data_IF_378812382064
#
_entry.id   IF_378812382064
#
_cell.length_a   1.000
_cell.length_b   1.000
_cell.length_c   1.000
_cell.angle_alpha   90.00
_cell.angle_beta   90.00
_cell.angle_gamma   90.00
#
_symmetry.space_group_name_H-M   'P 1'
#
loop_
_entity.id
_entity.type
_entity.pdbx_description
1 polymer ?
#
# COMPACT_ATOMS: atom_id res chain seq x y z
N UNK A 1 25.27 19.23 6.79
CA UNK A 1 23.42 18.52 6.85
C UNK A 1 23.43 16.87 6.56
N UNK A 2 23.76 16.23 7.70
CA UNK A 2 23.81 14.72 7.34
C UNK A 2 22.11 14.17 7.31
N UNK A 3 21.62 13.89 6.57
CA UNK A 3 20.35 13.17 6.56
C UNK A 3 20.70 12.01 7.52
N UNK A 4 19.72 11.81 8.09
CA UNK A 4 19.96 10.39 8.69
C UNK A 4 19.10 8.96 8.02
N UNK A 5 19.90 8.02 7.29
CA UNK A 5 19.54 7.33 6.95
C UNK A 5 18.57 6.71 7.52
N UNK A 6 17.03 6.77 6.93
CA UNK A 6 15.87 6.26 7.52
C UNK A 6 16.25 4.74 6.76
N UNK A 7 16.83 3.86 6.67
CA UNK A 7 16.93 3.06 5.73
C UNK A 7 16.53 1.51 6.59
N UNK A 8 15.09 1.99 6.54
CA UNK A 8 13.86 0.47 6.53
C UNK A 8 12.52 1.45 6.35
N UNK A 9 12.58 1.95 5.35
CA UNK A 9 11.19 1.90 4.40
C UNK A 9 12.12 0.70 3.35
N UNK A 10 10.87 -0.56 3.38
CA UNK A 10 10.92 -1.40 2.38
C UNK A 10 10.93 -0.99 1.52
N UNK A 11 11.81 -0.78 0.03
CA UNK A 11 12.45 -0.12 -0.48
C UNK A 11 11.10 -0.88 -2.09
N UNK A 12 10.01 -0.18 -1.93
CA UNK A 12 8.15 -0.80 -2.59
C UNK A 12 8.83 -0.15 -3.86
N UNK A 13 9.06 -0.87 -5.01
CA UNK A 13 9.09 -0.29 -6.12
C UNK A 13 7.74 -0.12 -6.15
N UNK A 14 7.38 0.57 -7.07
CA UNK A 14 6.22 1.45 -7.38
C UNK A 14 6.05 1.32 -9.23
N UNK A 15 4.67 0.87 -9.51
CA UNK A 15 5.02 1.02 -10.79
C UNK A 15 4.81 2.38 -11.56
N UNK A 16 5.75 2.61 -12.37
CA UNK A 16 5.94 4.22 -12.86
C UNK A 16 4.61 4.76 -13.74
N UNK A 17 4.14 6.02 -13.19
CA UNK A 17 3.01 6.86 -14.05
C UNK A 17 1.91 6.16 -13.39
N UNK A 18 1.97 5.61 -12.22
CA UNK A 18 0.77 4.91 -11.43
C UNK A 18 0.44 5.33 -10.31
N UNK A 19 -0.90 6.17 -9.90
CA UNK A 19 -1.37 6.64 -9.00
C UNK A 19 -1.97 6.10 -7.48
N UNK A 20 -1.77 6.54 -6.28
CA UNK A 20 -2.44 5.90 -5.52
C UNK A 20 -3.99 5.59 -5.90
N UNK A 21 -4.93 6.42 -6.44
CA UNK A 21 -5.97 6.57 -6.78
C UNK A 21 -6.01 4.95 -7.71
N UNK A 22 -5.14 4.66 -8.80
CA UNK A 22 -5.36 3.59 -9.07
C UNK A 22 -5.73 2.55 -8.56
N UNK A 23 -5.56 2.07 -7.40
CA UNK A 23 -5.53 0.98 -6.42
C UNK A 23 -7.21 0.61 -6.09
N UNK A 24 -7.68 1.63 -6.68
CA UNK A 24 -9.17 2.06 -7.22
C UNK A 24 -9.82 1.36 -5.19
N UNK A 25 -9.24 1.89 -4.34
CA UNK A 25 -9.08 1.11 -2.37
C UNK A 25 -10.81 1.61 -1.87
N UNK A 26 -11.18 0.37 -1.94
CA UNK A 26 -12.48 0.57 -1.48
C UNK A 26 -12.94 -0.58 -0.33
N UNK A 27 -13.98 0.11 0.96
CA UNK A 27 -13.94 -0.37 1.61
C UNK A 27 -15.45 -1.90 1.91
N UNK A 28 -15.36 -2.74 1.60
CA UNK A 28 -16.12 -3.91 1.20
C UNK A 28 -16.79 -4.40 2.28
N UNK A 29 -18.12 -5.21 2.52
CA UNK A 29 -18.71 -5.77 3.48
C UNK A 29 -17.79 -6.58 4.91
N UNK A 30 -18.10 -6.43 5.68
CA UNK A 30 -16.79 -6.87 7.22
C UNK A 30 -15.93 -6.62 7.61
N UNK A 31 -15.58 -5.03 7.15
CA UNK A 31 -14.08 -4.31 7.05
C UNK A 31 -13.40 -4.64 6.15
N UNK A 32 -13.77 -5.38 5.06
CA UNK A 32 -12.54 -5.92 4.12
C UNK A 32 -12.41 -4.75 3.55
N UNK A 33 -11.09 -4.67 2.92
CA UNK A 33 -10.86 -3.60 1.83
C UNK A 33 -10.79 -4.37 0.14
N UNK A 34 -11.00 -3.97 -0.55
CA UNK A 34 -10.76 -4.17 -2.36
C UNK A 34 -10.33 -3.52 -2.74
N UNK A 35 -9.47 -3.88 -3.65
CA UNK A 35 -8.27 -3.16 -3.96
C UNK A 35 -8.18 -4.05 -5.73
N UNK A 36 -7.46 -3.17 -6.68
CA UNK A 36 -7.10 -3.75 -8.18
C UNK A 36 -5.25 -4.44 -7.63
N UNK A 37 -6.35 -5.74 -7.87
CA UNK A 37 -5.63 -7.10 -7.91
C UNK A 37 -4.58 -6.90 -9.08
N UNK A 38 -4.87 -5.90 -10.58
CA UNK A 38 -3.39 -6.75 -11.18
C UNK A 38 -2.77 -5.59 -11.11
N UNK A 39 -2.89 -4.39 -10.61
CA UNK A 39 -1.66 -3.31 -9.59
C UNK A 39 -0.67 -4.14 -8.85
N UNK A 40 -1.66 -4.74 -7.87
CA UNK A 40 -0.61 -5.74 -7.01
C UNK A 40 0.27 -6.31 -7.53
N UNK A 41 0.17 -7.46 -8.61
CA UNK A 41 0.36 -8.23 -9.18
C UNK A 41 1.25 -7.34 -9.71
N UNK A 42 1.46 -6.17 -10.26
CA UNK A 42 3.30 -5.71 -11.02
C UNK A 42 3.65 -5.00 -10.24
N UNK A 43 3.28 -4.62 -8.71
CA UNK A 43 3.96 -4.69 -7.95
C UNK A 43 4.82 -5.83 -7.36
N UNK A 44 4.19 -6.54 -7.43
CA UNK A 44 4.89 -7.62 -7.17
C UNK A 44 6.04 -8.49 -8.31
N UNK A 45 6.00 -8.52 -9.23
CA UNK A 45 6.55 -7.78 -10.44
C UNK A 45 8.12 -7.39 -10.19
N UNK A 46 7.45 -6.38 -9.74
CA UNK A 46 8.62 -5.34 -9.53
C UNK A 46 10.17 -5.45 -8.21
N UNK A 47 8.90 -5.83 -7.31
CA UNK A 47 9.68 -6.46 -6.10
C UNK A 47 10.32 -7.68 -6.25
N UNK A 48 9.72 -8.66 -6.89
CA UNK A 48 10.40 -10.31 -6.81
C UNK A 48 9.72 -10.84 -6.41
N UNK A 49 8.63 -10.55 -6.01
CA UNK A 49 7.36 -10.90 -4.54
C UNK A 49 6.61 -12.34 -5.48
N UNK A 50 6.55 -13.24 -4.60
CA UNK A 50 5.23 -14.16 -5.71
C UNK A 50 3.44 -14.21 -4.94
N UNK A 51 3.44 -13.62 -6.52
CA UNK A 51 1.84 -13.25 -6.27
C UNK A 51 1.06 -14.24 -6.17
N UNK A 52 1.16 -15.67 -6.38
CA UNK A 52 0.70 -16.87 -5.71
C UNK A 52 0.70 -16.97 -4.29
N UNK A 53 2.05 -16.81 -3.87
CA UNK A 53 1.97 -16.31 -2.47
C UNK A 53 1.07 -15.53 -1.78
N UNK A 54 0.77 -14.20 -2.59
CA UNK A 54 0.28 -13.14 -2.26
C UNK A 54 -1.26 -13.62 -2.19
N UNK A 55 -1.47 -13.86 -3.12
CA UNK A 55 -2.74 -14.47 -3.09
C UNK A 55 -3.71 -15.29 -2.35
N UNK A 56 -2.92 -16.46 -1.84
CA UNK A 56 -2.77 -17.24 -0.22
C UNK A 56 -3.16 -16.37 0.87
N UNK A 57 -2.55 -15.17 1.11
CA UNK A 57 -2.50 -14.42 2.28
C UNK A 57 -1.79 -13.14 1.86
N UNK A 58 -3.25 -12.54 1.61
CA UNK A 58 -2.84 -10.74 0.44
C UNK A 58 -2.93 -9.80 2.12
N UNK A 59 -3.00 -10.11 2.93
CA UNK A 59 -3.04 -8.73 4.15
C UNK A 59 -1.98 -8.58 4.41
N UNK A 60 -0.88 -9.22 4.64
CA UNK A 60 0.64 -8.99 4.86
C UNK A 60 0.90 -7.67 3.57
N UNK A 61 0.90 -8.40 2.75
CA UNK A 61 1.22 -7.43 1.63
C UNK A 61 0.65 -6.39 1.43
N UNK A 62 -0.61 -6.42 1.24
CA UNK A 62 -1.56 -5.53 0.39
C UNK A 62 -1.51 -4.39 2.08
N UNK A 63 -1.09 -4.68 2.94
CA UNK A 63 -0.91 -3.55 3.97
C UNK A 63 0.41 -2.90 3.72
N UNK A 64 1.12 -3.45 3.33
CA UNK A 64 2.84 -2.92 3.27
C UNK A 64 2.48 -2.01 2.01
N UNK A 65 1.76 -2.26 0.59
CA UNK A 65 1.93 -1.70 -0.04
C UNK A 65 1.17 -0.49 0.23
N UNK A 66 -0.35 -0.61 0.86
CA UNK A 66 -0.73 0.48 1.05
C UNK A 66 -0.27 1.84 2.17
N UNK A 67 0.65 0.95 3.23
CA UNK A 67 0.94 2.25 3.88
C UNK A 67 2.47 2.55 3.11
N UNK A 68 2.89 2.16 2.52
CA UNK A 68 4.10 2.80 2.00
C UNK A 68 4.21 3.63 1.03
N UNK A 69 3.00 3.06 -0.01
CA UNK A 69 2.49 4.09 -1.54
C UNK A 69 1.85 5.26 -0.72
N UNK A 70 0.74 4.82 0.18
CA UNK A 70 -0.11 6.09 0.87
C UNK A 70 0.71 6.93 1.35
N UNK A 71 2.10 6.66 1.87
CA UNK A 71 3.05 7.51 2.60
C UNK A 71 3.09 8.41 1.85
N UNK A 72 3.77 8.15 0.71
CA UNK A 72 4.46 8.22 -0.48
C UNK A 72 3.51 9.67 -1.46
N UNK A 73 2.48 8.99 -1.31
CA UNK A 73 1.58 10.24 -2.10
C UNK A 73 0.84 11.15 -1.43
N UNK A 74 1.12 11.21 0.20
CA UNK A 74 1.29 12.71 0.74
C UNK A 74 2.04 13.44 0.86
N UNK A 75 3.27 12.57 0.52
CA UNK A 75 4.35 13.49 0.47
C UNK A 75 4.75 14.20 -0.44
N UNK A 76 4.11 13.96 -1.63
CA UNK A 76 4.20 14.10 -3.09
C UNK A 76 2.91 15.29 -3.18
N UNK A 77 1.99 15.38 -1.99
CA UNK A 77 1.45 16.57 -2.55
C UNK A 77 -0.48 15.91 -2.63
N UNK A 78 -0.47 14.49 -2.73
CA UNK A 78 -1.69 13.47 -2.97
C UNK A 78 -2.65 14.12 -1.75
N UNK A 79 -4.03 14.40 -2.36
CA UNK A 79 -4.68 14.21 -1.07
C UNK A 79 -5.17 13.02 -0.51
N UNK A 80 -5.90 13.10 0.98
CA UNK A 80 -5.62 12.27 1.89
C UNK A 80 -7.02 11.63 1.64
N UNK A 81 -6.95 10.22 1.92
CA UNK A 81 -7.42 9.01 1.34
C UNK A 81 -8.65 8.68 2.89
N UNK A 82 -9.77 8.88 2.62
CA UNK A 82 -10.88 8.36 3.72
C UNK A 82 -10.57 7.25 4.73
N UNK A 83 -10.67 6.08 3.46
CA UNK A 83 -10.12 5.22 4.16
C UNK A 83 -8.92 4.94 5.08
N UNK A 84 -7.94 5.14 4.24
CA UNK A 84 -6.53 4.84 4.40
C UNK A 84 -6.40 5.78 5.72
N UNK A 85 -7.09 6.75 6.03
CA UNK A 85 -7.24 7.60 7.25
C UNK A 85 -7.78 7.05 8.00
N UNK A 86 -9.10 6.69 8.02
CA UNK A 86 -9.94 5.56 9.02
C UNK A 86 -8.84 4.89 9.45
N UNK A 87 -8.16 3.67 8.39
CA UNK A 87 -7.40 2.77 9.01
C UNK A 87 -6.51 3.32 9.92
N UNK A 88 -5.61 4.18 9.31
CA UNK A 88 -4.65 4.80 10.54
C UNK A 88 -5.31 4.72 11.98
N UNK A 89 -7.04 5.27 11.99
CA UNK A 89 -7.28 5.50 13.27
C UNK A 89 -8.07 4.83 14.21
N UNK A 90 -8.21 3.42 13.57
CA UNK A 90 -8.25 1.80 14.01
C UNK A 90 -7.10 2.11 14.96
N UNK A 91 -7.32 2.17 16.19
CA UNK A 91 -6.44 1.14 17.39
C UNK A 91 -6.19 -0.17 17.35
N UNK A 92 -4.72 -0.25 16.81
CA UNK A 92 -4.16 -1.60 16.95
C UNK A 92 -5.01 -2.80 17.94
N UNK A 93 -6.10 -3.49 17.32
CA UNK A 93 -6.59 -4.57 18.67
C UNK A 93 -5.69 -5.19 19.34
N UNK A 94 -5.23 -4.44 21.04
CA UNK A 94 -4.72 -5.37 21.72
C UNK A 94 -5.28 -4.49 22.92
#
# INVERSE_FOLDING_TARGET
>A
MSIPPNDTALALKLPEGAVFEDLKLRRCAQDAIDLDMDLVERICKLNGWDFAKVQENPGPVVSTILSVWYKQHIAEGGSPDMLMEALKQVPAWH
#
